data_IF_237292406490
#
_entry.id   IF_237292406490
#
_cell.length_a   1.000
_cell.length_b   1.000
_cell.length_c   1.000
_cell.angle_alpha   90.00
_cell.angle_beta   90.00
_cell.angle_gamma   90.00
#
_symmetry.space_group_name_H-M   'P 1'
#
loop_
_entity.id
_entity.type
_entity.pdbx_description
1 polymer ?
#
# COMPACT_ATOMS: atom_id res chain seq x y z
N UNK A 1 1.07 46.62 -0.53
CA UNK A 1 2.32 45.90 -0.27
C UNK A 1 3.55 46.57 -0.98
N UNK A 2 4.69 46.16 -0.43
CA UNK A 2 6.03 46.56 -0.58
C UNK A 2 7.00 45.55 -1.85
N UNK A 3 7.64 45.44 -2.73
CA UNK A 3 8.29 44.71 -3.11
C UNK A 3 8.79 44.02 -1.98
N UNK A 4 9.62 44.80 -1.29
CA UNK A 4 10.83 44.10 -0.37
C UNK A 4 10.54 45.06 1.14
N UNK A 5 9.87 44.23 2.07
CA UNK A 5 9.93 45.02 3.47
C UNK A 5 10.91 44.43 4.34
N UNK A 6 11.22 45.25 4.73
CA UNK A 6 12.39 45.18 6.37
C UNK A 6 11.52 45.01 7.58
N UNK A 7 10.24 46.10 7.28
CA UNK A 7 9.71 46.86 8.27
C UNK A 7 8.64 46.04 8.99
N UNK A 8 8.33 45.71 10.44
CA UNK A 8 7.88 44.41 11.11
C UNK A 8 6.41 45.58 10.95
N UNK A 9 6.32 46.02 10.62
CA UNK A 9 4.65 46.30 10.30
C UNK A 9 4.09 46.59 9.37
N UNK A 10 4.56 46.67 8.30
CA UNK A 10 4.27 46.76 6.74
C UNK A 10 5.02 45.15 6.21
N UNK A 11 3.49 44.63 5.29
CA UNK A 11 3.54 43.40 3.96
C UNK A 11 4.39 43.97 3.38
N UNK A 12 5.09 43.00 2.91
CA UNK A 12 5.55 42.83 1.65
C UNK A 12 5.87 41.62 0.81
N UNK A 13 6.03 41.89 -0.62
CA UNK A 13 6.15 40.31 -1.24
C UNK A 13 6.97 39.71 -0.49
N UNK A 14 8.63 40.24 -0.48
CA UNK A 14 9.57 39.44 0.01
C UNK A 14 9.46 40.27 1.61
N UNK A 15 9.67 39.45 2.97
CA UNK A 15 10.06 40.14 4.31
C UNK A 15 11.02 39.68 4.46
N UNK A 16 12.19 40.60 5.38
CA UNK A 16 13.00 39.74 6.23
C UNK A 16 13.17 40.50 7.61
N UNK A 17 12.89 39.95 8.63
CA UNK A 17 13.13 40.93 9.40
C UNK A 17 12.95 39.69 11.10
N UNK A 18 13.02 40.26 12.45
CA UNK A 18 12.99 39.91 13.52
C UNK A 18 11.35 39.26 13.16
N UNK A 19 10.51 40.06 12.76
CA UNK A 19 8.89 39.85 12.56
C UNK A 19 8.91 39.97 11.08
N UNK A 20 8.46 39.24 10.22
CA UNK A 20 8.56 39.40 8.89
C UNK A 20 6.74 38.82 8.52
N UNK A 21 5.90 39.65 7.74
CA UNK A 21 4.93 39.74 7.60
C UNK A 21 4.95 39.91 6.02
N UNK A 22 4.65 38.61 5.14
CA UNK A 22 4.76 38.37 3.83
C UNK A 22 4.48 37.46 2.95
N UNK A 23 4.46 37.50 1.44
CA UNK A 23 4.43 35.90 0.61
C UNK A 23 5.88 35.09 0.95
N UNK A 24 6.33 35.62 0.86
CA UNK A 24 7.84 35.18 1.23
C UNK A 24 8.33 35.96 2.77
N UNK A 25 8.19 35.43 3.52
CA UNK A 25 8.59 35.43 4.93
C UNK A 25 9.85 34.75 5.65
N UNK A 26 10.67 35.75 6.26
CA UNK A 26 11.65 35.11 6.38
C UNK A 26 12.29 36.13 7.91
N UNK A 27 12.42 35.60 8.72
CA UNK A 27 12.63 35.87 10.49
C UNK A 27 12.62 35.19 11.40
N UNK A 28 12.53 35.59 12.31
CA UNK A 28 12.43 34.58 13.83
C UNK A 28 11.18 34.29 14.12
N UNK A 29 10.15 35.78 13.73
CA UNK A 29 8.38 35.04 13.69
C UNK A 29 8.05 35.81 12.11
N UNK A 30 7.97 34.28 11.70
CA UNK A 30 7.45 34.42 10.14
C UNK A 30 6.16 34.68 9.76
N UNK A 31 5.72 35.03 8.97
CA UNK A 31 3.94 34.95 8.84
C UNK A 31 4.23 35.34 6.89
N UNK A 32 3.42 34.16 6.76
CA UNK A 32 3.37 34.51 5.36
C UNK A 32 2.73 33.32 4.53
N UNK A 33 2.92 32.88 2.98
CA UNK A 33 2.49 31.72 2.19
C UNK A 33 3.30 30.94 1.96
N UNK A 34 4.90 31.39 1.95
CA UNK A 34 5.71 30.80 2.89
C UNK A 34 7.01 31.40 3.77
N UNK A 35 6.68 30.57 4.95
CA UNK A 35 7.02 32.00 6.24
C UNK A 35 8.31 30.60 6.27
N UNK A 36 9.39 31.04 6.70
CA UNK A 36 10.73 30.25 7.19
C UNK A 36 11.56 31.13 8.67
N UNK A 37 11.69 30.31 9.44
CA UNK A 37 11.95 31.01 10.74
C UNK A 37 11.84 30.07 12.10
N UNK A 38 12.20 30.66 13.31
CA UNK A 38 12.10 30.02 14.41
C UNK A 38 10.85 29.36 14.94
N UNK A 39 9.76 30.39 14.62
CA UNK A 39 8.65 30.28 14.68
C UNK A 39 7.86 30.74 13.60
N UNK A 40 7.66 29.90 12.23
CA UNK A 40 7.01 30.08 11.26
C UNK A 40 5.07 29.38 11.13
N UNK A 41 4.58 30.37 10.70
CA UNK A 41 2.86 30.70 10.11
C UNK A 41 2.55 30.68 8.83
N UNK A 42 2.36 30.03 8.29
CA UNK A 42 2.01 29.74 7.07
C UNK A 42 1.39 28.26 5.64
N UNK A 43 1.45 28.59 4.73
CA UNK A 43 0.85 27.60 3.96
C UNK A 43 1.92 26.74 4.10
N UNK A 44 2.83 26.93 3.76
CA UNK A 44 4.50 26.84 3.57
C UNK A 44 5.27 26.99 5.28
N UNK A 45 5.30 26.13 6.43
CA UNK A 45 5.92 26.86 7.21
C UNK A 45 7.31 25.89 7.61
N UNK A 46 8.27 26.42 7.62
CA UNK A 46 9.74 25.82 8.27
C UNK A 46 10.57 26.54 9.02
N UNK A 47 10.45 25.83 10.11
CA UNK A 47 11.36 26.13 11.69
C UNK A 47 11.58 25.43 13.18
N UNK A 48 11.47 26.15 13.79
CA UNK A 48 11.90 25.25 15.11
C UNK A 48 10.15 24.95 15.29
N UNK A 49 9.39 26.01 15.57
CA UNK A 49 7.96 25.93 15.33
C UNK A 49 7.49 25.86 14.61
N UNK A 50 6.70 25.24 13.58
CA UNK A 50 6.20 24.89 12.27
C UNK A 50 4.36 25.10 11.89
N UNK A 51 3.88 25.92 11.88
CA UNK A 51 2.00 25.85 11.57
C UNK A 51 1.59 25.91 10.31
N UNK A 52 1.44 24.88 9.50
CA UNK A 52 0.99 24.72 8.13
C UNK A 52 -0.25 24.30 7.16
N UNK A 53 0.03 24.25 6.12
CA UNK A 53 -0.53 23.39 5.20
C UNK A 53 0.29 22.02 5.02
N UNK A 54 1.62 22.57 4.79
CA UNK A 54 2.96 21.80 4.58
C UNK A 54 3.78 22.53 6.09
N UNK A 55 4.24 21.95 7.39
CA UNK A 55 5.05 22.49 7.92
C UNK A 55 5.95 21.35 8.44
N UNK A 56 7.54 22.14 8.79
CA UNK A 56 8.82 20.93 8.45
C UNK A 56 9.33 21.77 9.88
N UNK A 57 9.60 21.45 11.09
CA UNK A 57 10.47 21.80 12.16
C UNK A 57 10.39 20.58 13.26
N UNK A 58 11.14 21.52 14.20
CA UNK A 58 11.40 20.57 15.36
C UNK A 58 10.20 20.45 16.40
N UNK A 59 9.03 21.09 16.39
CA UNK A 59 7.29 21.11 16.48
C UNK A 59 6.62 21.39 15.31
N UNK A 60 6.26 20.75 14.75
CA UNK A 60 5.58 21.05 13.33
C UNK A 60 3.49 20.58 13.03
N UNK A 61 2.95 21.39 13.10
CA UNK A 61 1.51 21.34 12.87
C UNK A 61 1.35 21.39 11.73
N UNK A 62 0.31 20.20 10.53
CA UNK A 62 0.68 20.48 9.21
C UNK A 62 -0.67 20.27 8.98
N UNK A 63 -1.40 20.61 8.18
CA UNK A 63 -2.75 19.98 7.52
C UNK A 63 -2.67 18.85 7.23
N UNK A 64 -1.94 18.67 5.64
CA UNK A 64 -1.43 17.78 5.11
C UNK A 64 -0.59 17.23 5.16
N UNK A 65 0.88 17.65 5.57
CA UNK A 65 1.97 17.34 6.01
C UNK A 65 2.83 18.10 6.99
N UNK A 66 3.32 17.05 8.08
CA UNK A 66 4.10 17.73 9.05
C UNK A 66 5.28 16.51 9.13
N UNK A 67 6.46 17.40 9.50
CA UNK A 67 7.77 17.03 9.42
C UNK A 67 9.12 17.52 10.98
N UNK A 68 9.25 16.55 11.69
CA UNK A 68 10.20 16.24 12.16
C UNK A 68 10.49 15.94 13.42
N UNK A 69 10.72 16.50 14.88
CA UNK A 69 10.88 15.43 15.87
C UNK A 69 9.74 15.15 16.33
N UNK A 70 8.74 16.02 17.04
CA UNK A 70 7.37 16.15 17.08
C UNK A 70 6.70 16.73 16.29
N UNK A 71 5.63 15.53 15.64
CA UNK A 71 4.77 16.56 14.09
C UNK A 71 3.40 15.75 14.67
N UNK A 72 2.52 16.71 14.08
CA UNK A 72 0.85 16.18 13.72
C UNK A 72 0.30 16.67 12.65
N UNK A 73 0.01 15.81 12.04
CA UNK A 73 -0.38 15.86 10.89
C UNK A 73 -0.95 14.26 9.61
N UNK A 74 -1.78 15.23 8.34
CA UNK A 74 -1.68 14.14 7.47
C UNK A 74 -0.93 13.19 7.36
N UNK A 75 0.04 13.54 6.64
CA UNK A 75 1.35 12.68 6.51
C UNK A 75 2.84 13.46 7.25
N UNK A 76 3.60 12.51 7.33
CA UNK A 76 4.96 12.78 7.87
C UNK A 76 6.39 11.94 8.48
N UNK A 77 7.04 12.76 8.54
CA UNK A 77 7.95 11.72 9.42
C UNK A 77 8.55 11.99 10.76
N UNK A 78 9.52 11.44 10.89
CA UNK A 78 9.60 11.50 12.91
C UNK A 78 8.47 11.24 13.59
N UNK A 79 8.09 11.26 15.05
CA UNK A 79 7.51 10.95 15.30
C UNK A 79 5.62 11.89 15.45
N UNK A 80 5.41 11.70 14.18
CA UNK A 80 4.18 12.27 13.61
C UNK A 80 2.73 11.46 13.74
N UNK A 81 2.12 11.97 14.78
CA UNK A 81 0.76 11.59 14.82
C UNK A 81 -0.08 11.40 13.45
N UNK A 82 -0.11 10.31 12.51
CA UNK A 82 -0.55 10.46 11.22
C UNK A 82 -1.93 10.37 11.31
N UNK A 83 -3.31 11.54 10.99
CA UNK A 83 -4.50 11.83 10.82
C UNK A 83 -4.89 10.97 9.43
N UNK A 84 -4.38 11.18 8.56
CA UNK A 84 -4.85 10.66 7.33
C UNK A 84 -4.58 9.01 7.08
N UNK A 85 -5.39 7.90 6.69
CA UNK A 85 -4.81 6.83 6.39
C UNK A 85 -4.03 6.73 5.05
N UNK A 86 -3.60 5.85 5.06
CA UNK A 86 -2.83 4.95 3.79
C UNK A 86 -3.46 4.43 3.32
N UNK A 87 -3.56 5.07 1.77
CA UNK A 87 -4.45 4.35 0.91
C UNK A 87 -3.23 3.57 0.22
N UNK A 88 -3.75 2.15 -0.25
CA UNK A 88 -2.92 1.63 -0.68
C UNK A 88 -3.51 0.69 -1.71
N UNK A 89 -3.56 1.23 -3.00
CA UNK A 89 -3.87 0.68 -4.20
C UNK A 89 -3.01 -0.57 -4.85
N UNK A 90 -3.57 -1.94 -4.67
CA UNK A 90 -3.08 -3.20 -4.69
C UNK A 90 -3.10 -3.35 -5.91
N UNK A 91 -2.03 -3.24 -6.50
CA UNK A 91 -2.17 -3.32 -8.28
C UNK A 91 -1.68 -4.37 -8.40
N UNK A 92 -2.27 -5.78 -8.64
CA UNK A 92 -1.43 -6.81 -8.84
C UNK A 92 -1.23 -7.27 -10.39
N UNK A 93 0.41 -7.31 -10.87
CA UNK A 93 0.51 -7.56 -12.15
C UNK A 93 0.56 -9.25 -12.65
N UNK A 94 -0.37 -9.50 -13.05
CA UNK A 94 -0.86 -11.11 -14.22
C UNK A 94 1.12 -11.38 -14.08
N UNK A 95 2.08 -12.48 -13.37
CA UNK A 95 3.28 -12.97 -13.76
C UNK A 95 3.26 -13.32 -15.08
N UNK A 96 3.98 -13.07 -15.45
CA UNK A 96 4.38 -13.59 -16.96
C UNK A 96 4.63 -15.31 -16.54
N UNK A 97 3.47 -15.86 -17.98
CA UNK A 97 3.29 -16.86 -17.41
C UNK A 97 4.31 -18.08 -18.45
N UNK A 98 4.74 -19.32 -18.08
CA UNK A 98 5.69 -20.32 -18.57
C UNK A 98 4.51 -20.57 -19.82
N UNK A 99 5.10 -21.53 -20.82
CA UNK A 99 4.37 -22.28 -21.94
C UNK A 99 3.74 -23.15 -21.27
N UNK A 100 2.41 -23.00 -20.93
CA UNK A 100 1.06 -23.74 -20.27
C UNK A 100 1.06 -24.93 -21.56
N UNK A 101 0.98 -26.04 -20.38
CA UNK A 101 0.78 -27.48 -21.30
C UNK A 101 -0.51 -27.97 -20.84
N UNK A 102 -1.56 -28.30 -22.16
CA UNK A 102 -2.76 -28.70 -21.58
C UNK A 102 -2.70 -30.09 -20.93
N UNK A 103 -3.91 -30.21 -20.30
CA UNK A 103 -3.75 -31.41 -19.46
C UNK A 103 -3.49 -32.68 -20.36
N UNK A 104 -4.06 -32.92 -21.73
CA UNK A 104 -3.85 -34.17 -23.08
C UNK A 104 -2.17 -34.44 -23.05
N UNK A 105 -1.74 -33.10 -22.91
CA UNK A 105 -0.14 -32.89 -23.19
C UNK A 105 1.12 -33.65 -22.41
N UNK A 106 0.44 -33.74 -21.17
CA UNK A 106 1.64 -34.44 -20.66
C UNK A 106 2.20 -35.76 -20.79
N UNK A 107 2.82 -36.11 -21.49
CA UNK A 107 3.81 -37.16 -21.87
C UNK A 107 4.59 -37.58 -20.92
N UNK A 108 4.75 -38.97 -20.75
CA UNK A 108 6.34 -39.44 -19.72
C UNK A 108 7.59 -38.61 -19.83
N UNK A 109 7.85 -38.44 -18.71
CA UNK A 109 8.84 -37.92 -18.51
C UNK A 109 9.09 -36.48 -18.13
N UNK A 110 8.01 -35.57 -18.91
CA UNK A 110 8.16 -34.22 -19.04
C UNK A 110 7.03 -33.48 -18.30
N UNK A 111 8.54 -32.32 -17.91
CA UNK A 111 7.58 -31.72 -16.88
C UNK A 111 7.23 -29.77 -17.87
N UNK A 112 5.48 -30.26 -17.05
CA UNK A 112 4.94 -29.11 -18.09
C UNK A 112 4.28 -27.67 -16.69
N UNK A 113 3.53 -27.00 -17.14
CA UNK A 113 3.26 -25.93 -16.40
C UNK A 113 1.49 -26.20 -16.74
N UNK A 114 0.95 -26.16 -15.56
CA UNK A 114 -0.75 -26.26 -16.02
C UNK A 114 -1.04 -25.10 -14.88
N UNK A 115 -2.27 -24.33 -15.84
CA UNK A 115 -2.91 -22.96 -15.02
C UNK A 115 -3.92 -23.77 -14.89
N UNK A 116 -4.02 -23.32 -13.15
CA UNK A 116 -5.32 -24.05 -12.47
C UNK A 116 -5.83 -22.74 -11.91
N UNK A 117 -7.49 -22.62 -11.27
CA UNK A 117 -7.98 -21.59 -10.68
C UNK A 117 -7.99 -22.64 -9.01
N UNK A 118 -7.68 -21.25 -7.69
CA UNK A 118 -7.98 -21.87 -6.84
C UNK A 118 -9.41 -21.28 -6.34
N UNK A 119 -10.08 -22.19 -5.52
CA UNK A 119 -11.29 -22.24 -5.39
C UNK A 119 -11.27 -21.76 -3.52
N UNK A 120 -12.31 -21.11 -3.17
CA UNK A 120 -12.56 -20.29 -1.93
C UNK A 120 -12.00 -21.77 -1.04
N UNK A 121 -12.59 -22.92 -1.46
CA UNK A 121 -12.20 -23.74 -0.59
C UNK A 121 -11.03 -24.36 -0.40
N UNK A 122 -10.30 -24.11 -0.77
CA UNK A 122 -8.48 -23.84 -1.50
C UNK A 122 -8.07 -25.76 -1.98
N UNK A 123 -9.18 -25.58 -3.06
CA UNK A 123 -8.84 -26.74 -4.28
C UNK A 123 -8.47 -25.76 -5.69
N UNK A 124 -7.97 -26.81 -6.04
CA UNK A 124 -7.33 -26.34 -7.40
C UNK A 124 -8.63 -27.20 -8.72
N UNK A 125 -9.13 -26.03 -9.44
CA UNK A 125 -9.60 -27.07 -10.60
C UNK A 125 -8.81 -26.15 -11.87
N UNK A 126 -9.05 -27.07 -13.07
CA UNK A 126 -8.54 -26.89 -14.25
C UNK A 126 -9.96 -27.03 -15.25
N UNK A 127 -10.31 -25.99 -16.07
CA UNK A 127 -11.41 -25.83 -16.72
C UNK A 127 -12.72 -26.09 -15.80
N UNK A 128 -12.58 -25.57 -14.71
CA UNK A 128 -13.98 -25.89 -13.75
C UNK A 128 -13.97 -27.07 -13.51
N UNK A 129 -13.12 -28.16 -13.48
CA UNK A 129 -13.39 -29.41 -13.27
C UNK A 129 -12.14 -29.34 -12.03
N UNK A 130 -11.94 -30.34 -10.85
CA UNK A 130 -11.43 -30.70 -9.88
C UNK A 130 -9.98 -31.06 -10.65
N UNK A 131 -8.59 -30.62 -10.42
CA UNK A 131 -7.93 -30.73 -10.94
C UNK A 131 -6.86 -32.08 -10.35
N UNK A 132 -6.69 -33.09 -11.34
CA UNK A 132 -6.43 -34.77 -11.01
C UNK A 132 -4.90 -34.91 -10.56
N UNK A 133 -4.69 -34.05 -9.97
CA UNK A 133 -3.16 -33.58 -9.28
C UNK A 133 -3.19 -33.73 -7.63
N UNK A 134 -1.66 -34.57 -7.86
CA UNK A 134 -1.30 -34.99 -6.00
C UNK A 134 -0.64 -33.75 -6.09
N UNK A 135 -0.33 -32.98 -4.90
CA UNK A 135 0.37 -32.04 -4.67
C UNK A 135 1.22 -32.35 -3.61
N UNK A 136 2.63 -31.86 -3.58
CA UNK A 136 3.58 -32.37 -2.62
C UNK A 136 3.23 -31.35 -1.29
N UNK A 137 4.08 -31.62 -0.34
CA UNK A 137 3.80 -30.82 0.88
C UNK A 137 3.93 -29.65 0.78
N UNK A 138 4.92 -29.05 0.29
CA UNK A 138 5.35 -27.83 -0.11
C UNK A 138 4.49 -27.34 -1.27
N UNK A 139 4.11 -27.68 -1.90
CA UNK A 139 2.79 -26.90 -2.61
C UNK A 139 1.44 -26.68 -2.06
N UNK A 140 1.00 -27.79 -1.12
CA UNK A 140 0.24 -27.68 -0.60
C UNK A 140 0.24 -26.57 0.71
N UNK A 141 1.33 -26.38 1.36
CA UNK A 141 1.86 -25.24 2.14
C UNK A 141 1.46 -23.67 1.39
N UNK A 142 2.17 -23.84 0.03
CA UNK A 142 2.10 -22.66 -0.92
C UNK A 142 0.49 -22.67 -0.84
N UNK A 143 -0.22 -23.56 -1.39
CA UNK A 143 -1.77 -22.97 -1.89
C UNK A 143 -2.59 -22.58 -0.56
N UNK A 144 -2.34 -22.85 0.85
CA UNK A 144 -2.91 -22.53 2.11
C UNK A 144 -2.44 -21.42 2.21
N UNK A 145 -1.37 -20.70 1.82
CA UNK A 145 -0.74 -19.40 2.13
C UNK A 145 -1.29 -18.58 1.05
N UNK A 146 -1.71 -18.62 -0.67
CA UNK A 146 -2.63 -18.47 -1.28
C UNK A 146 -3.82 -18.20 -0.89
N UNK A 147 -4.77 -19.28 -0.15
CA UNK A 147 -5.86 -19.00 0.02
C UNK A 147 -5.98 -17.71 1.38
N UNK A 148 -4.98 -17.46 2.03
CA UNK A 148 -5.12 -16.03 2.97
C UNK A 148 -4.61 -14.92 2.14
N UNK A 149 -4.08 -14.93 0.92
CA UNK A 149 -3.74 -14.01 0.52
C UNK A 149 -5.22 -13.67 -0.91
N UNK A 150 -6.62 -14.23 -0.79
CA UNK A 150 -7.48 -14.26 -1.39
C UNK A 150 -6.88 -14.46 -3.15
N UNK A 151 -6.09 -15.23 -2.85
CA UNK A 151 -5.59 -15.39 -4.74
C UNK A 151 -6.58 -16.57 -5.80
N UNK A 152 -6.80 -16.26 -6.45
CA UNK A 152 -7.72 -17.26 -7.51
C UNK A 152 -7.23 -17.62 -8.46
N UNK A 153 -6.31 -17.46 -8.91
CA UNK A 153 -5.07 -18.26 -10.14
C UNK A 153 -4.09 -18.99 -9.39
N UNK A 154 -3.92 -19.82 -10.11
CA UNK A 154 -2.63 -20.84 -9.75
C UNK A 154 -1.40 -21.00 -10.60
N UNK A 155 -0.07 -21.15 -11.26
CA UNK A 155 0.58 -21.98 -12.28
C UNK A 155 1.05 -22.97 -11.53
N UNK A 156 0.80 -24.45 -11.50
CA UNK A 156 1.50 -25.37 -11.02
C UNK A 156 2.56 -25.90 -11.78
N UNK A 157 3.81 -26.28 -11.47
CA UNK A 157 4.46 -26.89 -12.29
C UNK A 157 4.35 -28.63 -11.93
N UNK A 158 3.94 -29.69 -13.15
CA UNK A 158 3.76 -30.65 -13.04
C UNK A 158 5.13 -31.47 -13.51
N UNK A 159 5.46 -32.81 -12.79
CA UNK A 159 5.96 -33.94 -13.28
C UNK A 159 5.31 -34.91 -13.08
N UNK A 160 4.92 -35.91 -14.68
CA UNK A 160 4.23 -36.73 -14.05
C UNK A 160 4.85 -38.20 -13.85
N UNK A 161 4.22 -39.03 -12.87
CA UNK A 161 4.88 -40.19 -12.12
C UNK A 161 4.15 -41.26 -12.77
N UNK A 162 4.70 -42.69 -12.94
CA UNK A 162 3.67 -43.77 -12.89
C UNK A 162 3.57 -44.75 -11.76
N UNK A 163 2.60 -44.53 -11.11
CA UNK A 163 2.71 -46.31 -9.76
C UNK A 163 1.90 -47.58 -10.83
N UNK A 164 2.51 -48.14 -10.06
CA UNK A 164 1.77 -49.62 -10.57
C UNK A 164 1.45 -49.87 -9.39
N UNK A 165 -0.08 -50.17 -9.52
CA UNK A 165 -0.92 -50.71 -8.15
C UNK A 165 -0.44 -52.43 -8.18
N UNK A 166 0.42 -52.61 -7.33
CA UNK A 166 0.98 -53.93 -6.59
C UNK A 166 -0.25 -54.59 -5.94
N UNK A 167 -1.47 -55.42 -6.64
CA UNK A 167 -2.31 -55.68 -5.89
C UNK A 167 -1.70 -57.43 -5.92
N UNK A 168 -1.41 -57.43 -4.41
CA UNK A 168 -1.07 -59.03 -3.67
C UNK A 168 -1.97 -60.17 -4.17
N UNK A 169 -1.76 -60.58 -5.05
CA UNK A 169 -1.51 -62.12 -5.23
C UNK A 169 -2.69 -62.44 -6.06
N UNK A 170 -1.96 -63.17 -7.54
CA UNK A 170 -2.81 -63.60 -8.60
C UNK A 170 -2.19 -64.32 -9.57
N UNK A 171 -2.05 -65.44 -9.33
CA UNK A 171 -0.82 -66.02 -11.14
C UNK A 171 -1.70 -65.80 -11.90
N UNK A 172 -1.91 -64.77 -12.97
CA UNK A 172 -1.92 -64.90 -14.23
C UNK A 172 -1.31 -63.18 -14.99
N UNK A 173 -0.33 -63.33 -15.69
CA UNK A 173 0.00 -62.31 -17.17
C UNK A 173 -1.26 -61.48 -17.46
N UNK A 174 -1.66 -60.67 -16.59
CA UNK A 174 -2.50 -59.47 -17.34
C UNK A 174 -1.82 -58.49 -17.30
N UNK A 175 -1.42 -57.96 -18.16
CA UNK A 175 -0.90 -56.34 -18.33
C UNK A 175 -1.28 -55.47 -17.00
N UNK A 176 -0.64 -55.13 -15.90
CA UNK A 176 -0.97 -53.73 -14.81
C UNK A 176 -0.90 -52.52 -15.57
N UNK A 177 -2.39 -52.63 -15.06
CA UNK A 177 -2.74 -50.97 -15.68
C UNK A 177 -1.80 -50.10 -14.71
N UNK A 178 -0.97 -49.53 -15.70
CA UNK A 178 -0.31 -47.98 -15.02
C UNK A 178 -1.43 -47.06 -14.74
N UNK A 179 -1.74 -46.51 -13.66
CA UNK A 179 -2.53 -45.28 -13.51
C UNK A 179 -1.24 -44.38 -13.70
N UNK A 180 -1.09 -43.01 -14.34
CA UNK A 180 -0.59 -42.17 -14.84
C UNK A 180 -0.96 -40.84 -13.68
N UNK A 181 -0.27 -40.42 -12.44
CA UNK A 181 -0.76 -39.83 -11.67
C UNK A 181 0.13 -38.32 -11.81
N UNK A 182 -0.53 -37.68 -12.06
CA UNK A 182 0.07 -35.75 -12.04
C UNK A 182 0.33 -35.39 -10.80
N UNK A 183 2.23 -35.06 -10.57
CA UNK A 183 2.78 -34.83 -9.44
C UNK A 183 2.63 -33.05 -9.18
N UNK A 184 2.21 -32.27 -8.59
CA UNK A 184 2.50 -30.77 -8.32
C UNK A 184 3.53 -30.38 -7.67
N UNK A 185 4.73 -29.91 -8.13
CA UNK A 185 5.86 -30.26 -7.27
C UNK A 185 5.84 -28.35 -6.53
N UNK A 186 5.76 -27.62 -7.48
CA UNK A 186 5.85 -26.29 -7.29
C UNK A 186 4.54 -25.26 -7.66
N UNK A 187 4.20 -24.37 -6.65
CA UNK A 187 2.99 -23.55 -6.89
C UNK A 187 3.76 -22.08 -7.26
N UNK A 188 3.07 -21.37 -8.19
CA UNK A 188 2.93 -19.80 -7.92
C UNK A 188 1.65 -19.29 -7.79
N UNK A 189 0.92 -18.14 -7.39
CA UNK A 189 -0.23 -18.03 -7.10
C UNK A 189 -0.29 -16.56 -6.98
N UNK A 190 -1.40 -16.18 -7.73
CA UNK A 190 -1.89 -15.09 -7.85
C UNK A 190 -3.24 -14.64 -7.86
N UNK A 191 -4.01 -13.10 -7.97
CA UNK A 191 -4.98 -12.48 -7.56
C UNK A 191 -5.08 -11.75 -8.98
N UNK A 192 -5.84 -12.63 -9.82
CA UNK A 192 -6.24 -11.66 -11.10
C UNK A 192 -7.78 -10.74 -10.91
N UNK A 193 -7.85 -10.04 -10.83
CA UNK A 193 -9.18 -9.01 -10.53
C UNK A 193 -9.19 -7.91 -10.69
N UNK A 194 -10.56 -7.10 -10.68
CA UNK A 194 -10.09 -5.57 -10.16
C UNK A 194 -9.34 -5.26 -8.77
N UNK A 195 -8.69 -3.79 -9.04
CA UNK A 195 -7.85 -3.02 -7.95
C UNK A 195 -8.84 -3.00 -6.86
N UNK A 196 -8.54 -3.53 -5.46
CA UNK A 196 -9.05 -3.58 -4.54
C UNK A 196 -8.53 -2.35 -3.65
N UNK A 197 -9.31 -1.50 -3.10
CA UNK A 197 -8.18 -0.54 -2.27
C UNK A 197 -8.90 -0.90 -0.74
N UNK A 198 -6.94 -1.55 -0.30
CA UNK A 198 -7.00 -1.38 1.05
C UNK A 198 -7.04 -0.64 1.65
N UNK A 199 -7.99 -0.05 2.58
CA UNK A 199 -7.30 0.84 3.89
C UNK A 199 -6.49 0.46 5.17
N UNK A 200 -5.16 0.07 5.41
CA UNK A 200 -4.51 -0.03 5.94
C UNK A 200 -4.25 0.73 7.31
N UNK A 201 -4.17 0.70 8.48
CA UNK A 201 -3.74 1.58 9.59
C UNK A 201 -4.54 1.44 10.93
N UNK A 202 -4.21 1.51 11.98
CA UNK A 202 -5.25 2.29 13.08
C UNK A 202 -6.67 2.54 12.91
N UNK A 203 -7.70 1.52 13.28
CA UNK A 203 -9.06 2.16 12.92
C UNK A 203 -9.41 2.86 11.68
N UNK A 204 -9.30 1.51 10.73
CA UNK A 204 -10.12 1.61 9.42
C UNK A 204 -11.21 1.15 9.80
N UNK A 205 -12.21 0.96 10.68
CA UNK A 205 -13.32 0.82 10.84
C UNK A 205 -14.67 2.23 10.76
N UNK A 206 -15.44 2.31 10.13
CA UNK A 206 -16.15 3.34 10.35
C UNK A 206 -16.16 4.39 10.86
N UNK A 207 -16.09 4.06 12.63
CA UNK A 207 -15.62 4.51 14.12
C UNK A 207 -14.78 5.26 13.43
N UNK A 208 -13.74 5.02 12.82
CA UNK A 208 -11.81 4.75 12.75
C UNK A 208 -11.97 6.22 11.87
N UNK A 209 -12.84 6.02 10.65
CA UNK A 209 -12.59 6.70 9.37
C UNK A 209 -13.56 8.35 10.49
N UNK A 210 -14.16 8.01 11.06
CA UNK A 210 -15.05 9.16 11.66
C UNK A 210 -13.73 10.07 12.56
N UNK A 211 -13.11 9.42 13.36
CA UNK A 211 -12.50 10.17 14.17
C UNK A 211 -11.30 10.85 13.46
N UNK A 212 -10.86 10.11 12.44
CA UNK A 212 -9.72 10.59 11.74
C UNK A 212 -10.21 11.76 10.87
N UNK A 213 -11.77 11.77 10.52
CA UNK A 213 -11.95 13.18 9.28
C UNK A 213 -12.58 14.32 10.83
N UNK A 214 -12.72 14.19 11.73
CA UNK A 214 -12.56 15.10 13.13
C UNK A 214 -11.42 15.75 13.34
N UNK A 215 -10.57 14.43 13.53
CA UNK A 215 -9.14 15.26 13.54
C UNK A 215 -8.44 16.21 12.67
N UNK A 216 -9.18 15.38 11.20
CA UNK A 216 -8.69 16.54 10.33
C UNK A 216 -8.91 18.31 10.21
N UNK A 217 -10.48 18.07 10.68
CA UNK A 217 -11.44 19.30 10.62
C UNK A 217 -10.68 20.03 11.56
N UNK A 218 -10.28 19.19 12.67
CA UNK A 218 -9.67 19.77 13.84
C UNK A 218 -8.06 20.66 13.39
N UNK A 219 -7.62 20.25 12.38
CA UNK A 219 -6.40 20.43 12.12
C UNK A 219 -6.47 21.68 11.45
N UNK A 220 -7.51 21.55 10.47
CA UNK A 220 -7.70 22.72 9.70
C UNK A 220 -8.92 24.19 10.01
N UNK A 221 -9.22 23.55 11.61
CA UNK A 221 -9.32 24.87 11.89
C UNK A 221 -8.39 25.60 12.88
N UNK A 222 -7.33 24.99 13.19
CA UNK A 222 -5.97 25.14 14.00
C UNK A 222 -5.43 25.77 12.89
N UNK A 223 -5.42 25.32 12.14
CA UNK A 223 -4.53 26.30 11.11
C UNK A 223 -5.21 27.28 10.88
N UNK A 224 -6.26 27.41 10.74
CA UNK A 224 -6.85 28.58 10.26
C UNK A 224 -6.72 29.89 11.18
N UNK A 225 -7.11 29.27 12.82
CA UNK A 225 -7.00 30.01 13.83
C UNK A 225 -5.31 30.79 14.39
N UNK A 226 -4.31 29.58 13.71
CA UNK A 226 -2.96 29.98 13.94
C UNK A 226 -2.35 30.78 13.10
N UNK A 227 -2.74 31.32 11.47
CA UNK A 227 -2.04 31.16 10.34
C UNK A 227 -3.38 31.80 9.26
N UNK A 228 -4.02 30.90 9.13
CA UNK A 228 -5.24 31.42 8.11
C UNK A 228 -5.47 32.86 8.18
N UNK A 229 -6.13 33.25 9.08
CA UNK A 229 -6.44 35.12 9.27
C UNK A 229 -5.44 35.97 8.90
N UNK A 230 -3.99 35.65 9.21
CA UNK A 230 -2.84 36.35 8.88
C UNK A 230 -2.71 36.16 7.53
N UNK A 231 -2.68 35.09 7.20
CA UNK A 231 -2.55 34.67 5.59
C UNK A 231 -3.36 35.48 4.91
N UNK A 232 -4.57 35.30 5.35
CA UNK A 232 -5.98 36.50 4.35
C UNK A 232 -5.75 37.68 4.76
N UNK A 233 -5.41 38.61 5.78
CA UNK A 233 -5.32 39.36 6.09
C UNK A 233 -4.15 39.89 5.13
N UNK A 234 -3.39 39.82 4.43
CA UNK A 234 -1.88 39.61 4.00
C UNK A 234 -2.54 40.22 2.44
N UNK A 235 -4.03 39.53 1.82
CA UNK A 235 -3.93 39.64 0.59
C UNK A 235 -5.16 41.10 0.80
N UNK A 236 -5.75 41.69 1.68
CA UNK A 236 -6.75 42.40 2.33
C UNK A 236 -5.93 44.19 1.59
#
# INVERSE_FOLDING_TARGET
MDLLSTDPDRPGVFAVGQVAWGIFALGQMATGVIAIGQVARGVIAIGQGAVGFVAIGQGAIGVFYAGGMMAVGGRGFGICLKVLPKLRISRYLRPRLPPLTPLAGFERDKRGWLLCEVTRDGKLTVDGAPAPLELTEEAKAQLAGARNGDHNHACVTIEVDERVEDERGGAYREAVERQRVLVGKRLSTWYEGQPRVHLEGPLTSVGGLFVRFLGFLALIAAWWLLAGQDVVAMFK
#
